data_IF_115764195485
#
_entry.id   IF_115764195485
#
_cell.length_a   1.000
_cell.length_b   1.000
_cell.length_c   1.000
_cell.angle_alpha   90.00
_cell.angle_beta   90.00
_cell.angle_gamma   90.00
#
_symmetry.space_group_name_H-M   'P 1'
#
loop_
_entity.id
_entity.type
_entity.pdbx_description
1 polymer ?
#
# COMPACT_ATOMS: atom_id res chain seq x y z
N UNK A 1 -15.51 0.25 8.35
CA UNK A 1 -15.57 -0.51 7.17
C UNK A 1 -14.46 0.07 6.60
N UNK A 2 -14.32 1.31 6.11
CA UNK A 2 -13.53 1.49 4.92
C UNK A 2 -12.15 1.38 4.90
N UNK A 3 -11.36 1.48 5.93
CA UNK A 3 -10.06 1.31 5.96
C UNK A 3 -9.89 0.04 5.55
N UNK A 4 -10.78 -0.75 6.22
CA UNK A 4 -10.15 -2.25 5.77
C UNK A 4 -9.89 -2.71 4.10
N UNK A 5 -10.83 -2.06 3.05
CA UNK A 5 -10.72 -2.06 1.79
C UNK A 5 -9.80 -1.22 1.37
N UNK A 6 -9.14 -0.70 1.44
CA UNK A 6 -7.86 0.03 1.60
C UNK A 6 -6.75 -1.16 1.64
N UNK A 7 -6.86 -1.54 3.07
CA UNK A 7 -5.58 -2.46 3.25
C UNK A 7 -5.72 -3.32 2.30
N UNK A 8 -7.05 -4.04 1.96
CA UNK A 8 -6.76 -5.40 1.28
C UNK A 8 -6.15 -5.37 0.02
N UNK A 9 -6.51 -3.97 -0.78
CA UNK A 9 -5.92 -3.86 -1.91
C UNK A 9 -4.36 -3.57 -1.59
N UNK A 10 -4.04 -2.73 -0.80
CA UNK A 10 -2.53 -2.73 -0.41
C UNK A 10 -1.66 -3.88 -0.26
N UNK A 11 -2.56 -4.85 -0.02
CA UNK A 11 -2.08 -6.13 0.80
C UNK A 11 -1.50 -7.16 -0.19
N UNK A 12 -2.61 -7.22 -1.59
CA UNK A 12 -2.98 -7.92 -3.05
C UNK A 12 -1.54 -7.36 -4.06
N UNK A 13 -1.43 -5.81 -4.09
CA UNK A 13 -0.59 -5.48 -4.71
C UNK A 13 0.86 -6.06 -4.65
N UNK A 14 0.80 -5.72 -2.73
CA UNK A 14 2.59 -6.15 -2.43
C UNK A 14 3.11 -7.97 -2.62
N UNK A 15 1.75 -8.34 -2.44
CA UNK A 15 2.24 -9.89 -2.38
C UNK A 15 2.04 -10.05 -4.18
N UNK A 16 1.41 -9.29 -4.66
CA UNK A 16 1.45 -9.57 -6.43
C UNK A 16 3.46 -9.50 -6.50
N UNK A 17 3.23 -7.55 -5.96
CA UNK A 17 5.06 -7.23 -6.56
C UNK A 17 6.10 -8.09 -5.86
N UNK A 18 5.80 -8.83 -4.99
CA UNK A 18 7.09 -10.26 -4.12
C UNK A 18 6.40 -11.35 -5.46
N UNK A 19 5.40 -11.47 -5.52
CA UNK A 19 5.94 -12.52 -6.63
C UNK A 19 6.06 -12.32 -8.28
N UNK A 20 6.01 -11.01 -8.69
CA UNK A 20 6.63 -10.21 -9.88
C UNK A 20 8.13 -10.44 -9.30
N UNK A 21 8.48 -9.70 -8.74
CA UNK A 21 9.41 -10.00 -8.42
C UNK A 21 10.59 -11.11 -8.24
N UNK A 22 9.99 -12.53 -7.62
CA UNK A 22 10.74 -13.45 -7.73
C UNK A 22 10.58 -14.19 -9.39
N UNK A 23 9.55 -14.36 -9.65
CA UNK A 23 9.69 -14.79 -11.38
C UNK A 23 10.66 -13.05 -12.00
N UNK A 24 10.86 -12.70 -12.25
CA UNK A 24 11.73 -11.64 -12.80
C UNK A 24 13.13 -12.51 -12.14
N UNK A 25 13.66 -12.54 -11.31
CA UNK A 25 14.93 -13.40 -10.88
C UNK A 25 14.82 -14.77 -11.45
N UNK A 26 13.84 -15.95 -10.80
CA UNK A 26 14.06 -16.73 -11.87
C UNK A 26 14.24 -16.91 -13.44
N UNK A 27 13.46 -15.70 -13.98
CA UNK A 27 13.43 -15.67 -15.38
C UNK A 27 15.16 -15.58 -15.96
N UNK A 28 15.54 -14.37 -15.35
CA UNK A 28 16.84 -13.63 -15.87
C UNK A 28 18.10 -14.18 -14.25
N UNK A 29 17.86 -15.30 -13.95
CA UNK A 29 18.99 -16.00 -13.08
C UNK A 29 19.73 -16.73 -14.38
N UNK A 30 18.73 -17.30 -15.18
CA UNK A 30 19.60 -18.43 -16.37
C UNK A 30 19.83 -17.69 -17.56
N UNK A 31 20.08 -16.44 -17.78
CA UNK A 31 20.47 -15.99 -18.80
C UNK A 31 21.74 -15.04 -18.30
N UNK A 32 23.05 -15.42 -18.27
CA UNK A 32 24.27 -14.76 -18.49
C UNK A 32 24.49 -14.16 -19.47
N UNK A 33 23.94 -12.72 -19.54
CA UNK A 33 24.26 -11.93 -20.81
C UNK A 33 25.69 -11.34 -20.62
N UNK A 34 26.18 -11.80 -22.03
CA UNK A 34 27.83 -11.74 -22.17
C UNK A 34 28.08 -10.38 -22.70
N UNK A 35 28.68 -8.98 -22.15
CA UNK A 35 29.00 -8.26 -22.72
C UNK A 35 30.09 -8.54 -24.07
N UNK A 36 30.09 -7.75 -25.24
CA UNK A 36 31.12 -7.54 -25.70
C UNK A 36 32.35 -8.33 -25.73
N UNK A 37 33.44 -7.81 -24.39
CA UNK A 37 34.18 -8.19 -23.50
C UNK A 37 33.92 -9.38 -22.55
N UNK A 38 33.12 -10.22 -22.49
CA UNK A 38 32.76 -11.53 -22.24
C UNK A 38 32.18 -11.77 -20.60
N UNK A 39 32.10 -9.72 -19.82
CA UNK A 39 31.70 -9.76 -18.69
C UNK A 39 30.42 -10.15 -18.35
N UNK A 40 29.73 -10.95 -17.33
CA UNK A 40 28.45 -11.07 -16.61
C UNK A 40 28.11 -10.10 -16.40
N UNK A 41 26.91 -9.41 -17.58
CA UNK A 41 26.22 -8.35 -17.20
C UNK A 41 24.41 -8.38 -17.15
N UNK A 42 24.29 -7.49 -15.80
CA UNK A 42 22.68 -7.72 -15.51
C UNK A 42 21.72 -7.34 -16.80
N UNK A 43 20.85 -7.82 -17.38
CA UNK A 43 19.86 -7.37 -18.00
C UNK A 43 19.81 -6.05 -17.51
N UNK A 44 19.50 -4.93 -18.42
CA UNK A 44 19.31 -3.68 -17.56
C UNK A 44 17.52 -3.44 -17.76
N UNK A 45 16.90 -2.48 -16.71
CA UNK A 45 15.24 -3.15 -16.59
C UNK A 45 14.79 -2.55 -17.73
N UNK A 46 14.82 -1.93 -19.04
CA UNK A 46 14.34 -1.06 -20.09
C UNK A 46 14.14 -2.06 -21.09
N UNK A 47 15.27 -3.12 -21.10
CA UNK A 47 15.40 -4.31 -21.90
C UNK A 47 14.55 -5.30 -20.95
N UNK A 48 14.33 -5.81 -20.58
CA UNK A 48 12.90 -6.47 -19.75
C UNK A 48 11.58 -6.40 -20.84
N UNK A 49 11.28 -7.99 -20.62
CA UNK A 49 10.09 -7.41 -21.39
C UNK A 49 8.95 -6.77 -21.05
N UNK A 50 8.17 -5.97 -22.07
CA UNK A 50 7.30 -4.91 -21.86
C UNK A 50 6.07 -5.20 -20.87
N UNK A 51 5.73 -6.93 -21.04
CA UNK A 51 4.49 -7.32 -20.12
C UNK A 51 5.06 -7.28 -18.94
N UNK A 52 6.09 -7.94 -18.28
CA UNK A 52 6.84 -7.61 -17.25
C UNK A 52 6.67 -6.46 -16.65
N UNK A 53 7.65 -5.43 -17.40
CA UNK A 53 7.21 -3.57 -16.50
C UNK A 53 6.20 -3.34 -16.30
N UNK A 54 5.27 -4.09 -17.25
CA UNK A 54 3.55 -3.45 -16.87
C UNK A 54 2.95 -3.74 -15.65
N UNK A 55 3.01 -4.96 -15.48
CA UNK A 55 2.94 -5.78 -14.28
C UNK A 55 3.57 -5.11 -13.01
N UNK A 56 4.90 -4.81 -12.71
CA UNK A 56 5.71 -3.98 -12.17
C UNK A 56 5.38 -2.90 -11.75
N UNK A 57 4.85 -2.10 -12.99
CA UNK A 57 4.10 -0.68 -12.52
C UNK A 57 2.86 -0.58 -12.32
N UNK A 58 1.90 -1.41 -12.78
CA UNK A 58 0.35 -1.68 -12.33
C UNK A 58 0.44 -2.13 -11.03
N UNK A 59 1.18 -2.60 -10.20
CA UNK A 59 1.40 -3.50 -8.91
C UNK A 59 2.01 -2.23 -8.50
N UNK A 60 2.27 -1.19 -9.02
CA UNK A 60 3.20 -0.11 -7.84
C UNK A 60 2.37 0.64 -8.04
N UNK A 61 1.29 0.64 -8.53
CA UNK A 61 0.12 1.89 -8.56
C UNK A 61 -0.75 1.63 -7.97
N UNK A 62 -1.21 0.28 -8.03
CA UNK A 62 -1.85 -0.31 -7.05
C UNK A 62 -1.44 -0.25 -5.29
N UNK A 63 -0.38 -0.29 -5.19
CA UNK A 63 0.28 -0.43 -3.60
C UNK A 63 0.54 0.97 -3.30
N UNK A 64 0.40 2.10 -3.87
CA UNK A 64 0.41 3.44 -3.86
C UNK A 64 -0.98 3.71 -3.91
N UNK A 65 -2.05 3.13 -4.49
CA UNK A 65 -3.50 3.45 -4.31
C UNK A 65 -4.16 3.18 -2.74
N UNK A 66 -4.05 1.43 -2.88
CA UNK A 66 -4.24 0.92 -1.58
C UNK A 66 -3.86 1.51 -0.58
N UNK A 67 -2.34 2.07 -0.61
CA UNK A 67 -1.43 2.69 0.74
C UNK A 67 -2.46 4.19 1.22
N UNK A 68 -2.93 4.95 -0.03
CA UNK A 68 -3.43 5.72 -0.12
C UNK A 68 -4.78 6.40 0.56
N UNK A 69 -5.38 5.44 0.31
CA UNK A 69 -6.74 4.52 0.98
C UNK A 69 -6.98 4.23 2.19
N UNK A 70 -5.87 3.45 1.89
CA UNK A 70 -5.49 2.69 3.98
C UNK A 70 -5.40 4.08 4.89
N UNK A 71 -4.45 5.22 4.06
CA UNK A 71 -4.00 6.25 5.56
C UNK A 71 -4.92 7.03 5.74
N UNK A 72 -6.03 7.50 4.66
CA UNK A 72 -7.33 8.20 4.35
C UNK A 72 -8.21 7.52 4.84
N UNK A 73 -8.68 6.36 4.73
CA UNK A 73 -9.72 5.85 5.94
C UNK A 73 -9.29 5.66 7.41
N UNK A 74 -7.65 5.52 7.83
CA UNK A 74 -7.03 5.77 9.23
C UNK A 74 -7.38 7.07 9.89
N UNK A 75 -6.87 8.29 9.08
CA UNK A 75 -7.39 9.51 9.37
C UNK A 75 -8.67 10.22 9.36
N UNK A 76 -9.62 9.41 8.72
CA UNK A 76 -11.03 9.54 9.03
C UNK A 76 -11.08 9.52 10.06
N UNK A 77 -11.05 7.87 10.37
CA UNK A 77 -11.57 7.22 11.66
C UNK A 77 -11.01 7.99 12.70
N UNK A 78 -9.67 8.83 12.96
CA UNK A 78 -8.98 9.49 14.01
C UNK A 78 -10.19 10.23 14.04
N UNK A 79 -10.04 11.39 12.80
CA UNK A 79 -11.13 12.47 13.54
C UNK A 79 -12.36 12.23 13.30
N UNK A 80 -12.97 11.16 13.01
CA UNK A 80 -14.45 10.84 13.78
C UNK A 80 -14.80 10.51 15.22
N UNK A 81 -13.05 9.80 15.87
CA UNK A 81 -13.17 9.64 16.89
C UNK A 81 -13.34 10.75 18.13
N UNK A 82 -11.85 11.90 18.01
CA UNK A 82 -12.17 12.48 18.38
C UNK A 82 -13.49 13.58 18.45
N UNK A 83 -14.67 13.76 17.34
CA UNK A 83 -15.57 14.12 17.34
C UNK A 83 -16.68 13.61 18.51
N UNK A 84 -15.92 12.19 18.50
CA UNK A 84 -17.27 11.49 19.58
C UNK A 84 -17.03 11.37 21.15
N UNK A 85 -15.54 11.76 21.12
CA UNK A 85 -14.99 12.30 22.22
C UNK A 85 -15.38 13.98 23.10
N UNK A 86 -15.40 14.52 21.98
CA UNK A 86 -15.78 15.95 22.18
C UNK A 86 -17.38 15.83 22.85
N UNK A 87 -17.94 14.92 22.01
CA UNK A 87 -19.58 14.91 22.42
C UNK A 87 -19.94 14.82 23.35
N UNK A 88 -19.05 13.21 24.19
CA UNK A 88 -19.47 12.99 25.42
C UNK A 88 -19.35 13.63 26.29
N UNK A 89 -17.92 14.12 26.40
CA UNK A 89 -17.63 15.56 26.90
C UNK A 89 -18.71 16.56 27.22
N UNK A 90 -19.45 17.40 26.36
CA UNK A 90 -19.98 17.96 26.46
C UNK A 90 -21.88 17.77 27.14
N UNK A 91 -21.98 16.38 26.85
CA UNK A 91 -23.19 15.38 27.48
C UNK A 91 -23.04 15.42 28.99
N UNK A 92 -21.93 15.04 29.57
CA UNK A 92 -21.18 15.04 30.44
C UNK A 92 -21.52 16.61 31.66
N UNK A 93 -21.37 17.64 31.23
CA UNK A 93 -21.22 18.79 31.71
C UNK A 93 -23.41 19.23 31.93
N UNK A 94 -23.68 18.63 30.80
CA UNK A 94 -24.89 18.98 31.03
C UNK A 94 -25.83 18.00 32.05
N UNK A 95 -25.15 16.91 32.12
CA UNK A 95 -25.64 15.89 33.19
C UNK A 95 -25.45 16.02 34.60
N UNK A 96 -24.20 16.85 35.04
CA UNK A 96 -23.81 17.26 36.06
C UNK A 96 -24.85 18.68 36.57
N UNK A 97 -25.21 19.26 35.75
CA UNK A 97 -25.29 21.06 36.00
C UNK A 97 -27.01 20.42 36.04
N UNK A 98 -27.52 18.93 36.00
CA UNK A 98 -29.34 18.93 36.56
C UNK A 98 -29.18 18.30 38.00
N UNK A 99 -28.15 17.93 38.62
CA UNK A 99 -27.98 17.08 39.72
C UNK A 99 -27.80 18.37 40.80
N UNK A 100 -27.12 19.40 40.69
CA UNK A 100 -26.91 20.35 41.51
C UNK A 100 -27.93 21.48 41.69
N UNK A 101 -28.90 20.23 42.52
CA UNK A 101 -29.84 21.27 43.14
C UNK A 101 -29.33 21.94 44.68
#
# INVERSE_FOLDING_TARGET
MRAICGAVIAAGALIGLGLACIGEGLRYASYPYHDADSHLQYVKFHEMDTALIAVFIGLALMALIGLGLTFLGLAYHHHRRHHEMLHLQGRGVEGTHRVGV
#
